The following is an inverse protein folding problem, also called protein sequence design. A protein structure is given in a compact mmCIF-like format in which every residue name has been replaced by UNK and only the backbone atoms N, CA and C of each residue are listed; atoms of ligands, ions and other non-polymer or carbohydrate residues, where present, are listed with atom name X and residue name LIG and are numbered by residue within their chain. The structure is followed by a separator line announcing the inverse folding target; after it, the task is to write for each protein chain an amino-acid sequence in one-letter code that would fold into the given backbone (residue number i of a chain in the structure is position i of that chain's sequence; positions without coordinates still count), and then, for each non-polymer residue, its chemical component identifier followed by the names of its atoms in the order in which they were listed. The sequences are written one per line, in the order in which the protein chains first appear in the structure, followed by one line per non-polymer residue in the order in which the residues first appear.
data_IF_789906826850
#
_entry.id   IF_789906826850
#
_cell.length_a   1.000
_cell.length_b   1.000
_cell.length_c   1.000
_cell.angle_alpha   90.00
_cell.angle_beta   90.00
_cell.angle_gamma   90.00
#
_symmetry.space_group_name_H-M   'P 1'
#
loop_
_entity.id
_entity.type
_entity.pdbx_description
1 polymer ?
#
# COMPACT_ATOMS: atom_id res chain seq x y z
N UNK A 1 -17.32 -14.55 1.93
CA UNK A 1 -16.17 -14.38 2.56
C UNK A 1 -14.84 -13.67 2.42
N UNK A 2 -14.53 -13.55 0.55
CA UNK A 2 -13.47 -12.72 0.33
C UNK A 2 -13.21 -11.37 0.46
N UNK A 3 -14.49 -10.81 0.60
CA UNK A 3 -15.05 -9.44 0.90
C UNK A 3 -14.36 -8.95 2.39
N UNK A 4 -14.71 -9.44 3.05
CA UNK A 4 -14.24 -8.91 4.63
C UNK A 4 -12.58 -9.41 4.46
N UNK A 5 -12.00 -10.30 4.14
CA UNK A 5 -10.55 -10.57 4.17
C UNK A 5 -10.32 -9.51 3.72
N UNK A 6 -10.57 -9.28 2.43
CA UNK A 6 -9.03 -7.98 1.46
C UNK A 6 -9.71 -7.11 2.39
N UNK A 7 -10.65 -6.75 2.75
CA UNK A 7 -11.17 -5.06 3.55
C UNK A 7 -10.03 -5.24 4.67
N UNK A 8 -9.85 -6.60 5.17
CA UNK A 8 -8.89 -6.84 6.61
C UNK A 8 -7.60 -6.66 5.60
N UNK A 9 -7.08 -7.37 4.99
CA UNK A 9 -5.50 -7.39 4.81
C UNK A 9 -5.17 -6.37 4.01
N UNK A 10 -6.01 -5.40 3.67
CA UNK A 10 -5.51 -4.12 3.30
C UNK A 10 -5.97 -2.91 4.27
N UNK A 11 -6.99 -2.73 5.37
CA UNK A 11 -6.99 -2.19 5.69
C UNK A 11 -6.16 -2.13 7.05
N UNK A 12 -5.28 -3.23 7.22
CA UNK A 12 -4.10 -3.95 8.53
C UNK A 12 -3.30 -2.78 8.45
N UNK A 13 -2.21 -2.52 6.86
CA UNK A 13 -1.38 -1.92 6.46
C UNK A 13 -1.44 -0.26 6.74
N UNK A 14 -2.61 0.29 6.41
CA UNK A 14 -2.68 1.48 6.35
C UNK A 14 -3.15 1.98 7.67
N UNK A 15 -3.91 1.27 8.42
CA UNK A 15 -3.81 1.57 9.54
C UNK A 15 -2.90 1.68 10.86
N UNK A 16 -1.69 0.67 10.29
CA UNK A 16 -0.12 0.81 10.65
C UNK A 16 0.74 2.09 10.57
N UNK A 17 0.62 2.56 8.81
CA UNK A 17 0.60 3.76 9.00
C UNK A 17 0.17 4.86 9.32
N UNK A 18 -1.17 5.07 9.81
CA UNK A 18 -1.94 5.73 10.33
C UNK A 18 -1.59 6.48 11.84
N UNK A 19 -1.26 5.11 12.35
CA UNK A 19 -0.36 4.90 13.35
C UNK A 19 0.71 5.14 13.95
N UNK A 20 1.20 5.38 12.67
CA UNK A 20 3.34 5.75 12.94
C UNK A 20 3.22 6.83 12.40
N UNK A 21 2.36 7.63 11.96
CA UNK A 21 2.22 9.03 11.60
C UNK A 21 1.72 9.52 13.25
N UNK A 22 0.41 8.96 13.68
CA UNK A 22 0.17 9.49 14.82
C UNK A 22 1.02 9.54 16.24
N UNK A 23 1.82 8.31 16.01
CA UNK A 23 2.76 8.25 16.94
C UNK A 23 4.10 9.52 17.21
N UNK A 24 4.03 9.82 15.65
CA UNK A 24 5.24 10.91 15.84
C UNK A 24 6.46 10.37 15.56
N UNK A 25 6.52 9.08 15.57
CA UNK A 25 7.50 8.38 14.79
C UNK A 25 8.03 8.38 13.48
N UNK A 26 7.35 9.19 12.87
CA UNK A 26 7.31 9.24 11.24
C UNK A 26 7.84 10.33 10.56
N UNK A 27 8.43 11.06 11.23
CA UNK A 27 9.22 12.18 11.08
C UNK A 27 10.57 12.27 9.87
N UNK A 28 10.69 10.71 9.89
CA UNK A 28 11.59 10.38 8.67
C UNK A 28 11.49 9.95 7.26
N UNK A 29 11.79 10.86 6.41
CA UNK A 29 11.51 10.80 5.10
C UNK A 29 11.55 9.59 4.67
N UNK A 30 12.90 9.11 5.49
CA UNK A 30 13.40 7.40 4.68
C UNK A 30 12.31 6.53 4.88
N UNK A 31 11.69 6.31 6.53
CA UNK A 31 10.92 5.62 6.84
C UNK A 31 9.83 5.39 6.24
N UNK A 32 9.07 6.49 5.89
CA UNK A 32 8.10 6.84 5.32
C UNK A 32 8.15 6.20 3.49
N UNK A 33 9.58 6.39 3.22
CA UNK A 33 9.85 6.13 1.60
C UNK A 33 9.48 4.06 1.74
N UNK A 34 10.50 3.51 2.44
CA UNK A 34 10.38 2.08 3.14
C UNK A 34 8.82 1.60 2.70
N UNK A 35 8.03 2.47 4.01
CA UNK A 35 6.74 1.63 4.21
C UNK A 35 6.24 2.07 2.64
N UNK A 36 6.12 2.77 1.87
CA UNK A 36 5.17 2.89 0.56
C UNK A 36 5.88 2.13 -0.20
N UNK A 37 7.03 1.41 -0.42
CA UNK A 37 7.49 0.16 -1.37
C UNK A 37 7.06 -1.01 -0.36
N UNK A 38 7.22 -1.11 0.66
CA UNK A 38 6.42 -2.23 1.44
C UNK A 38 5.21 -2.44 0.86
N UNK A 39 4.16 -1.29 1.04
CA UNK A 39 2.47 -1.37 0.94
C UNK A 39 2.62 -1.45 -0.55
N UNK A 40 3.21 -0.85 -1.47
CA UNK A 40 2.76 -1.50 -2.70
C UNK A 40 3.55 -2.61 -2.88
N UNK A 41 4.37 -3.52 -2.89
CA UNK A 41 5.04 -4.82 -2.83
C UNK A 41 3.29 -5.86 -2.08
N UNK A 42 3.28 -5.49 -0.94
CA UNK A 42 2.40 -5.97 -0.45
C UNK A 42 0.73 -6.11 -1.08
N UNK A 43 0.77 -4.71 -1.64
CA UNK A 43 -0.88 -4.54 -2.72
C UNK A 43 -0.52 -5.76 -3.78
N UNK A 44 0.52 -5.22 -4.39
CA UNK A 44 0.76 -6.64 -5.73
C UNK A 44 0.78 -7.65 -5.38
N UNK A 45 1.11 -8.17 -4.29
CA UNK A 45 1.12 -9.69 -3.40
C UNK A 45 -0.63 -10.01 -3.21
N UNK A 46 -1.34 -8.76 -2.87
CA UNK A 46 -3.20 -8.84 -2.57
C UNK A 46 -3.53 -9.22 -3.97
N UNK A 47 -3.08 -8.39 -4.98
CA UNK A 47 -3.58 -8.46 -6.22
C UNK A 47 -3.33 -10.03 -6.43
N UNK A 48 -2.50 -10.59 -6.21
CA UNK A 48 -2.13 -12.05 -7.16
C UNK A 48 -2.56 -13.09 -6.46
N UNK A 49 -2.99 -12.89 -4.86
CA UNK A 49 -3.84 -13.76 -4.24
C UNK A 49 -4.99 -13.44 -4.69
N UNK A 50 -5.69 -12.21 -5.05
CA UNK A 50 -7.20 -12.29 -5.46
C UNK A 50 -7.40 -12.92 -7.05
N UNK A 51 -6.30 -12.67 -8.03
CA UNK A 51 -6.08 -13.67 -8.91
C UNK A 51 -6.16 -14.83 -8.72
N UNK A 52 -5.14 -15.68 -8.00
CA UNK A 52 -4.91 -17.50 -7.48
C UNK A 52 -6.58 -17.84 -7.30
N UNK A 53 -7.17 -17.29 -6.53
CA UNK A 53 -8.44 -17.73 -5.78
C UNK A 53 -9.93 -17.27 -6.49
N UNK A 54 -9.42 -16.64 -8.07
CA UNK A 54 -10.53 -16.58 -8.78
C UNK A 54 -11.57 -15.90 -8.26
N UNK A 55 -10.67 -14.55 -7.36
CA UNK A 55 -11.98 -13.28 -7.16
C UNK A 55 -12.45 -12.00 -7.85
N UNK A 56 -13.29 -11.54 -7.58
CA UNK A 56 -13.36 -10.61 -8.92
C UNK A 56 -12.42 -9.83 -9.50
N UNK A 57 -12.39 -9.10 -10.57
CA UNK A 57 -11.33 -8.76 -11.21
C UNK A 57 -11.64 -7.05 -10.76
N UNK A 58 -12.41 -6.79 -9.99
CA UNK A 58 -12.62 -5.65 -9.11
C UNK A 58 -11.39 -5.41 -8.27
N UNK A 59 -11.04 -6.42 -7.23
CA UNK A 59 -10.47 -6.78 -5.98
C UNK A 59 -8.73 -6.53 -6.99
N UNK A 60 -8.46 -7.16 -7.88
CA UNK A 60 -7.31 -6.98 -8.42
C UNK A 60 -7.47 -5.94 -8.96
N UNK A 61 -7.65 -5.08 -9.66
CA UNK A 61 -7.58 -3.51 -10.31
C UNK A 61 -7.23 -2.28 -8.93
N UNK A 62 -8.19 -2.88 -7.85
CA UNK A 62 -8.46 -2.03 -6.70
C UNK A 62 -6.47 -1.95 -5.98
N UNK A 63 -6.20 -3.46 -5.75
CA UNK A 63 -5.23 -3.68 -5.06
C UNK A 63 -4.02 -2.92 -5.85
N UNK A 64 -3.86 -3.56 -7.43
CA UNK A 64 -3.16 -3.29 -8.68
C UNK A 64 -2.94 -1.44 -8.10
N UNK A 65 -4.21 -0.43 -8.33
CA UNK A 65 -4.22 0.64 -8.60
C UNK A 65 -3.98 1.62 -7.01
N UNK A 66 -3.81 0.88 -6.10
CA UNK A 66 -3.38 1.16 -4.83
C UNK A 66 -1.94 0.89 -4.83
N UNK A 67 -1.17 0.02 -5.91
CA UNK A 67 0.42 -0.16 -5.14
C UNK A 67 1.00 1.03 -6.46
N UNK A 68 0.48 1.42 -6.88
CA UNK A 68 0.48 2.38 -8.31
C UNK A 68 0.69 3.50 -7.45
N UNK A 69 -0.33 4.02 -6.88
CA UNK A 69 -0.60 5.31 -5.93
C UNK A 69 0.56 5.36 -5.26
N UNK A 70 0.87 4.30 -4.36
CA UNK A 70 2.18 4.02 -3.46
C UNK A 70 3.23 4.64 -3.88
N UNK A 71 3.95 3.74 -4.85
CA UNK A 71 5.34 3.85 -6.46
C UNK A 71 4.81 5.21 -6.93
N UNK A 72 3.80 5.84 -7.16
CA UNK A 72 3.74 7.33 -8.14
C UNK A 72 3.98 8.11 -6.87
N UNK A 73 3.20 8.18 -5.58
CA UNK A 73 3.41 8.93 -4.45
C UNK A 73 5.62 8.99 -4.16
N UNK A 74 5.89 7.65 -3.75
CA UNK A 74 7.05 7.74 -3.97
C UNK A 74 8.47 8.39 -4.81
N UNK A 75 7.76 8.40 -5.84
CA UNK A 75 8.85 8.72 -7.12
C UNK A 75 8.26 10.35 -7.11
N UNK A 76 7.34 10.76 -6.80
CA UNK A 76 7.11 12.20 -7.06
C UNK A 76 7.62 13.06 -5.46
N UNK A 77 8.17 12.40 -4.52
CA UNK A 77 8.40 12.98 -3.41
C UNK A 77 10.06 12.48 -3.82
N UNK A 78 10.62 12.02 -4.30
CA UNK A 78 11.57 12.21 -4.33
C UNK A 78 12.73 13.19 -5.77
N UNK A 79 11.73 13.12 -6.57
CA UNK A 79 12.04 14.33 -7.70
C UNK A 79 12.10 15.79 -6.95
N UNK A 80 11.06 16.17 -6.16
CA UNK A 80 11.13 17.35 -4.81
C UNK A 80 11.95 17.56 -3.96
N UNK A 81 12.61 16.20 -3.66
CA UNK A 81 13.40 16.87 -2.83
C UNK A 81 15.25 16.79 -3.26
N UNK A 82 15.14 16.63 -5.07
CA UNK A 82 16.33 15.91 -5.47
C UNK A 82 16.90 17.38 -5.92
N UNK A 83 16.02 18.90 -6.06
CA UNK A 83 15.87 19.88 -6.24
C UNK A 83 16.12 20.75 -5.36
#
# INVERSE_FOLDING_TARGET
MTLFLNLLLGLVPTLILGASIAAGVDDDAHHRRVFLLVYALWAFTLAGWNWHESASAAWIVVWIAFGLIALVWRALRVRVNGS
#
